data_IF_093843546089
#
_entry.id   IF_093843546089
#
_cell.length_a   1.000
_cell.length_b   1.000
_cell.length_c   1.000
_cell.angle_alpha   90.00
_cell.angle_beta   90.00
_cell.angle_gamma   90.00
#
_symmetry.space_group_name_H-M   'P 1'
#
loop_
_entity.id
_entity.type
_entity.pdbx_description
1 polymer ?
#
# COMPACT_ATOMS: atom_id res chain seq x y z
N UNK A 1 -1.95 -5.72 7.52
CA UNK A 1 -1.17 -5.07 7.35
C UNK A 1 -0.03 -5.15 6.41
N UNK A 2 0.12 -3.95 5.75
CA UNK A 2 0.95 -4.26 4.99
C UNK A 2 2.51 -2.65 4.84
N UNK A 3 3.46 -3.14 5.26
CA UNK A 3 4.33 -2.41 5.32
C UNK A 3 5.60 -2.04 4.49
N UNK A 4 5.51 -1.27 3.56
CA UNK A 4 5.98 -0.94 2.08
C UNK A 4 6.28 -2.10 1.59
N UNK A 5 5.25 -2.40 1.01
CA UNK A 5 5.38 -3.93 0.15
C UNK A 5 5.83 -4.14 -0.90
N UNK A 6 6.69 -3.40 -1.82
CA UNK A 6 7.08 -3.37 -3.12
C UNK A 6 8.92 -2.95 -2.64
N UNK A 7 8.94 -2.83 -1.37
CA UNK A 7 10.28 -1.93 -1.23
C UNK A 7 11.28 -3.24 -2.13
N UNK A 8 12.36 -2.67 -2.83
CA UNK A 8 13.60 -3.25 -3.22
C UNK A 8 12.82 -4.54 -4.21
N UNK A 9 11.82 -4.74 -4.76
CA UNK A 9 11.42 -5.24 -5.81
C UNK A 9 11.80 -4.76 -7.16
N UNK A 10 11.81 -5.51 -8.20
CA UNK A 10 11.83 -5.29 -10.16
C UNK A 10 10.35 -5.03 -10.00
N UNK A 11 10.02 -4.40 -11.23
CA UNK A 11 9.35 -4.19 -11.77
C UNK A 11 8.26 -5.15 -12.10
N UNK A 12 8.62 -6.40 -12.16
CA UNK A 12 7.64 -7.60 -12.55
C UNK A 12 7.07 -8.53 -11.13
N UNK A 13 8.21 -8.04 -10.06
CA UNK A 13 7.51 -8.73 -9.16
C UNK A 13 6.59 -7.21 -8.21
N UNK A 14 6.71 -6.39 -8.31
CA UNK A 14 5.66 -5.23 -7.93
C UNK A 14 4.50 -5.50 -8.56
N UNK A 15 4.41 -5.83 -9.84
CA UNK A 15 2.89 -6.39 -10.83
C UNK A 15 2.58 -7.46 -9.87
N UNK A 16 3.23 -8.35 -9.65
CA UNK A 16 2.83 -9.57 -9.06
C UNK A 16 1.99 -9.51 -7.54
N UNK A 17 3.22 -8.46 -6.95
CA UNK A 17 2.51 -8.03 -5.83
C UNK A 17 1.17 -7.42 -5.61
N UNK A 18 1.14 -6.45 -6.34
CA UNK A 18 -0.01 -5.59 -6.27
C UNK A 18 -1.39 -6.52 -7.06
N UNK A 19 -1.33 -7.75 -7.99
CA UNK A 19 -2.27 -8.72 -7.47
C UNK A 19 -2.58 -9.30 -6.48
N UNK A 20 -1.35 -9.95 -6.26
CA UNK A 20 -1.89 -10.54 -4.86
C UNK A 20 -2.60 -9.65 -3.63
N UNK A 21 -2.14 -8.36 -3.68
CA UNK A 21 -3.10 -7.60 -2.64
C UNK A 21 -4.52 -7.38 -3.26
N UNK A 22 -4.79 -7.00 -4.53
CA UNK A 22 -5.84 -6.69 -5.30
C UNK A 22 -6.94 -8.23 -4.98
N UNK A 23 -6.27 -9.60 -5.08
CA UNK A 23 -6.89 -10.48 -5.12
C UNK A 23 -7.27 -11.13 -3.19
N UNK A 24 -6.49 -10.59 -2.11
CA UNK A 24 -6.67 -10.32 -1.10
C UNK A 24 -7.89 -9.59 -0.67
N UNK A 25 -7.99 -8.49 -1.07
CA UNK A 25 -8.98 -7.35 -0.63
C UNK A 25 -10.49 -8.12 -1.69
N UNK A 26 -9.98 -8.74 -2.80
CA UNK A 26 -11.56 -9.12 -3.61
C UNK A 26 -12.30 -9.71 -2.97
N UNK A 27 -11.41 -11.00 -1.63
CA UNK A 27 -11.71 -12.14 -0.95
C UNK A 27 -11.91 -11.87 0.10
N UNK A 28 -12.35 -10.25 0.21
CA UNK A 28 -13.20 -9.31 1.73
C UNK A 28 -12.07 -9.11 2.96
N UNK A 29 -10.88 -9.32 2.35
CA UNK A 29 -9.65 -8.79 3.10
C UNK A 29 -9.42 -7.38 3.12
N UNK A 30 -9.68 -6.73 4.62
CA UNK A 30 -9.56 -5.22 5.08
C UNK A 30 -7.95 -4.87 4.95
N UNK A 31 -7.30 -4.20 4.40
CA UNK A 31 -6.06 -4.23 4.22
C UNK A 31 -5.62 -2.82 4.28
N UNK A 32 -4.94 -2.27 5.19
CA UNK A 32 -3.81 -1.45 5.30
C UNK A 32 -2.90 -1.57 5.12
N UNK A 33 -2.47 -0.63 4.25
CA UNK A 33 -0.83 -0.14 3.35
C UNK A 33 -0.04 0.97 3.79
N UNK A 34 0.80 0.96 4.11
CA UNK A 34 1.62 1.88 4.30
C UNK A 34 2.73 1.82 2.64
N UNK A 35 2.58 2.87 2.14
CA UNK A 35 3.52 3.14 0.38
C UNK A 35 4.38 3.97 0.75
N UNK A 36 5.72 3.67 0.19
CA UNK A 36 6.30 4.98 -0.47
C UNK A 36 6.77 5.52 -2.14
N UNK A 37 6.05 4.61 -2.70
CA UNK A 37 5.44 4.48 -4.51
C UNK A 37 4.46 4.90 -4.50
N UNK A 38 4.10 6.00 -4.87
CA UNK A 38 2.49 7.01 -5.41
C UNK A 38 2.37 5.97 -6.62
N UNK A 39 2.70 5.43 -7.44
CA UNK A 39 1.70 4.71 -8.76
C UNK A 39 1.38 3.19 -7.88
N UNK A 40 1.91 3.03 -6.97
CA UNK A 40 1.78 1.62 -6.32
C UNK A 40 0.46 1.68 -5.59
N UNK A 41 0.43 3.33 -4.93
CA UNK A 41 -0.51 3.50 -3.65
C UNK A 41 -1.94 3.56 -4.78
N UNK A 42 -1.82 4.63 -5.99
CA UNK A 42 -2.95 5.12 -6.43
C UNK A 42 -3.59 3.96 -7.37
N UNK A 43 -2.28 2.55 -7.53
CA UNK A 43 -3.36 1.71 -7.61
C UNK A 43 -4.46 0.49 -7.05
N UNK A 44 -3.75 0.84 -5.91
CA UNK A 44 -4.05 -0.59 -4.52
C UNK A 44 -4.77 0.11 -3.69
N UNK A 45 -5.14 1.75 -3.59
CA UNK A 45 -5.50 2.40 -2.31
C UNK A 45 -7.02 2.95 -2.86
N UNK A 46 -8.01 2.36 -2.19
CA UNK A 46 -9.28 2.88 -2.11
C UNK A 46 -9.69 4.27 -1.07
N UNK A 47 -8.57 4.52 -0.51
CA UNK A 47 -9.20 5.87 0.74
C UNK A 47 -7.12 6.01 0.91
N UNK A 48 -7.77 7.09 0.95
CA UNK A 48 -6.20 7.98 1.54
C UNK A 48 -6.08 8.52 3.06
N UNK A 49 -5.05 7.79 4.23
CA UNK A 49 -5.11 8.61 5.04
C UNK A 49 -3.62 9.49 5.37
N UNK A 50 -3.87 10.69 4.86
CA UNK A 50 -2.47 11.31 5.29
C UNK A 50 -2.32 11.04 6.88
N UNK A 51 -1.08 10.79 6.53
CA UNK A 51 -0.26 11.11 8.17
C UNK A 51 0.85 12.41 8.34
N UNK A 52 0.09 12.69 9.66
CA UNK A 52 1.15 14.35 9.99
C UNK A 52 1.59 13.33 11.59
N UNK A 53 3.57 14.18 11.26
CA UNK A 53 4.43 14.02 12.00
C UNK A 53 3.93 13.70 13.63
N UNK A 54 3.97 12.50 14.44
CA UNK A 54 3.23 12.57 15.72
C UNK A 54 4.21 13.50 16.64
N UNK A 55 3.83 14.76 17.03
CA UNK A 55 4.41 15.94 17.55
C UNK A 55 4.19 17.32 17.27
N UNK A 56 3.11 17.37 16.33
CA UNK A 56 2.47 18.71 16.25
C UNK A 56 1.51 18.97 17.45
N UNK A 57 1.32 18.52 18.48
CA UNK A 57 0.50 18.87 19.41
C UNK A 57 1.59 19.89 20.25
N UNK A 58 0.50 20.82 20.06
CA UNK A 58 0.84 22.32 21.31
C UNK A 58 -0.02 22.40 22.55
#
# INVERSE_FOLDING_TARGET
LLDEPTASLDAGNVDAACGLIEAARSNGAAIVAIFHDRAVRDRLATRLLPLTPAGAAA
#
